data_IF_515834731385
#
_entry.id   IF_515834731385
#
_cell.length_a   1.000
_cell.length_b   1.000
_cell.length_c   1.000
_cell.angle_alpha   90.00
_cell.angle_beta   90.00
_cell.angle_gamma   90.00
#
_symmetry.space_group_name_H-M   'P 1'
#
loop_
_entity.id
_entity.type
_entity.pdbx_description
1 polymer ?
#
# COMPACT_ATOMS: atom_id res chain seq x y z
N UNK A 1 5.86 16.50 14.90
CA UNK A 1 6.12 15.34 15.34
C UNK A 1 7.42 15.22 15.60
N UNK A 2 8.51 15.41 16.70
CA UNK A 2 9.51 14.88 16.84
C UNK A 2 10.00 13.72 16.55
N UNK A 3 10.60 13.73 14.94
CA UNK A 3 11.66 12.97 14.14
C UNK A 3 12.45 11.80 14.92
N UNK A 4 12.85 12.50 16.08
CA UNK A 4 13.99 11.52 16.66
C UNK A 4 13.32 10.56 17.56
N UNK A 5 11.99 10.48 17.63
CA UNK A 5 11.51 9.40 18.70
C UNK A 5 11.63 8.05 17.65
N UNK A 6 11.55 7.98 16.42
CA UNK A 6 11.02 7.23 15.65
C UNK A 6 12.61 6.06 14.94
N UNK A 7 13.33 5.41 14.94
CA UNK A 7 14.66 5.15 14.97
C UNK A 7 14.57 4.21 13.12
N UNK A 8 13.11 3.99 13.21
CA UNK A 8 12.60 3.38 11.57
C UNK A 8 12.54 4.63 10.52
N UNK A 9 13.59 4.18 9.56
CA UNK A 9 13.76 5.26 8.28
C UNK A 9 12.80 4.92 7.68
N UNK A 10 12.44 3.52 7.51
CA UNK A 10 11.19 3.77 6.81
C UNK A 10 9.83 4.11 6.87
N UNK A 11 9.62 4.11 8.37
CA UNK A 11 8.92 4.43 9.39
C UNK A 11 8.03 6.02 9.38
N UNK A 12 9.30 6.85 9.30
CA UNK A 12 9.71 8.15 9.15
C UNK A 12 8.96 8.64 7.42
N UNK A 13 9.42 7.88 6.83
CA UNK A 13 9.67 8.15 5.17
C UNK A 13 7.98 8.03 4.85
N UNK A 14 7.38 7.17 5.02
CA UNK A 14 5.97 6.58 5.37
C UNK A 14 5.13 7.83 6.05
N UNK A 15 5.64 8.76 7.21
CA UNK A 15 4.51 9.32 8.27
C UNK A 15 4.62 10.42 7.32
N UNK A 16 5.65 10.80 6.64
CA UNK A 16 5.99 12.26 5.59
C UNK A 16 4.97 12.36 4.58
N UNK A 17 4.29 11.10 3.89
CA UNK A 17 4.05 10.93 2.71
C UNK A 17 2.37 12.13 3.03
N UNK A 18 2.36 12.67 1.43
CA UNK A 18 1.31 13.06 1.69
C UNK A 18 -0.56 12.04 1.41
N UNK A 19 -1.09 12.17 2.99
CA UNK A 19 -1.92 11.44 2.99
C UNK A 19 -3.06 11.97 2.12
N UNK A 20 -3.34 12.88 1.82
CA UNK A 20 -4.44 13.74 1.38
C UNK A 20 -5.48 13.95 1.78
N UNK A 21 -5.48 14.22 2.69
CA UNK A 21 -6.19 14.40 4.04
C UNK A 21 -6.99 15.65 3.64
N UNK A 22 -8.31 16.12 3.96
CA UNK A 22 -8.95 17.04 2.81
C UNK A 22 -9.75 18.11 4.84
N UNK A 23 -9.45 17.67 5.80
CA UNK A 23 -10.26 18.26 6.20
C UNK A 23 -11.67 17.79 6.93
N UNK A 24 -12.61 17.07 6.01
CA UNK A 24 -13.60 16.63 6.17
C UNK A 24 -14.02 14.91 6.45
N UNK A 25 -12.94 13.88 6.59
CA UNK A 25 -12.61 12.97 6.87
C UNK A 25 -13.89 12.75 8.19
N UNK A 26 -13.93 13.31 9.05
CA UNK A 26 -14.95 12.96 10.43
C UNK A 26 -16.47 13.27 10.14
N UNK A 27 -16.67 13.94 9.03
CA UNK A 27 -17.93 13.70 8.58
C UNK A 27 -19.15 12.52 8.69
N UNK A 28 -18.62 11.51 8.39
CA UNK A 28 -19.15 9.86 8.79
C UNK A 28 -19.37 9.76 10.01
N UNK A 29 -18.39 10.16 11.32
CA UNK A 29 -18.19 10.19 12.63
C UNK A 29 -19.82 10.89 13.05
N UNK A 30 -19.13 12.25 12.73
CA UNK A 30 -20.34 13.51 13.08
C UNK A 30 -21.87 13.09 12.55
N UNK A 31 -21.99 12.47 11.81
CA UNK A 31 -23.16 11.51 11.05
C UNK A 31 -23.58 10.55 11.62
N UNK A 32 -23.03 9.75 11.71
CA UNK A 32 -23.25 8.40 12.78
C UNK A 32 -23.73 8.95 14.12
N UNK A 33 -22.76 9.42 15.09
CA UNK A 33 -23.03 10.27 15.93
C UNK A 33 -25.03 10.51 16.05
N UNK A 34 -24.69 11.34 15.65
CA UNK A 34 -26.27 12.28 14.72
C UNK A 34 -27.49 11.23 14.58
N UNK A 35 -27.15 10.41 14.17
CA UNK A 35 -27.83 9.53 13.65
C UNK A 35 -28.19 8.54 14.43
N UNK A 36 -27.39 8.02 15.74
CA UNK A 36 -27.66 7.49 16.99
C UNK A 36 -28.42 8.13 17.67
N UNK A 37 -28.08 9.24 18.22
CA UNK A 37 -28.74 10.12 18.62
C UNK A 37 -30.26 10.15 18.25
N UNK A 38 -30.70 10.56 17.27
CA UNK A 38 -31.87 10.60 16.69
C UNK A 38 -32.51 9.07 16.26
N UNK A 39 -32.67 7.81 16.41
CA UNK A 39 -32.79 6.82 16.96
C UNK A 39 -33.32 6.87 18.36
N UNK A 40 -32.34 6.82 19.51
CA UNK A 40 -32.99 6.85 20.96
C UNK A 40 -33.85 8.18 21.21
N UNK A 41 -34.05 9.34 20.62
CA UNK A 41 -35.06 10.42 20.71
C UNK A 41 -36.36 10.03 19.97
N UNK A 42 -36.06 9.41 18.82
CA UNK A 42 -37.63 9.18 17.87
C UNK A 42 -37.94 7.74 17.75
N UNK A 43 -37.15 7.11 18.64
CA UNK A 43 -37.68 5.66 18.28
C UNK A 43 -38.20 4.81 19.41
N UNK A 44 -39.24 4.69 19.93
CA UNK A 44 -40.00 4.44 21.32
C UNK A 44 -39.40 3.35 22.17
N UNK A 45 -38.64 3.33 23.18
CA UNK A 45 -37.98 2.18 23.54
C UNK A 45 -38.44 0.76 23.73
N UNK A 46 -39.40 0.84 24.05
CA UNK A 46 -41.03 -0.56 23.60
C UNK A 46 -40.99 -1.20 22.26
N UNK A 47 -40.07 -0.41 21.26
CA UNK A 47 -39.82 -0.59 19.63
C UNK A 47 -38.51 -1.29 19.79
N UNK A 48 -38.03 -2.55 20.21
CA UNK A 48 -36.95 -2.66 20.49
C UNK A 48 -35.88 -3.10 18.84
N UNK A 49 -37.16 -4.33 18.12
CA UNK A 49 -36.39 -4.27 17.14
C UNK A 49 -36.44 -3.26 16.39
N UNK A 50 -37.03 -2.60 16.26
CA UNK A 50 -36.86 -1.11 15.11
C UNK A 50 -35.87 -0.41 15.28
N UNK A 51 -35.56 -0.19 16.81
CA UNK A 51 -34.20 -0.03 16.92
C UNK A 51 -33.04 -0.77 16.83
N UNK A 52 -32.54 -1.99 16.74
CA UNK A 52 -31.73 -2.88 16.41
C UNK A 52 -32.01 -3.05 15.27
N UNK A 53 -32.62 -2.52 14.05
CA UNK A 53 -32.65 -2.34 13.06
C UNK A 53 -31.85 -1.10 12.39
N UNK A 54 -32.45 -0.37 13.15
CA UNK A 54 -32.16 1.18 12.51
C UNK A 54 -30.49 0.64 13.03
N UNK A 55 -30.00 0.99 14.13
CA UNK A 55 -29.06 1.00 14.47
C UNK A 55 -27.87 0.02 14.04
N UNK A 56 -28.61 -1.39 13.14
CA UNK A 56 -27.53 -1.93 12.60
C UNK A 56 -27.14 -1.07 11.18
N UNK A 57 -28.25 -0.91 10.44
CA UNK A 57 -28.50 0.21 9.15
C UNK A 57 -27.12 0.98 9.13
N UNK A 58 -27.38 2.08 10.48
CA UNK A 58 -26.67 3.18 10.48
C UNK A 58 -25.02 2.87 10.75
N UNK A 59 -24.93 1.69 11.30
CA UNK A 59 -23.32 0.95 11.46
C UNK A 59 -23.07 0.29 10.03
N UNK A 60 -23.75 -0.16 9.39
CA UNK A 60 -23.17 -0.31 8.22
C UNK A 60 -22.83 0.58 7.32
N UNK A 61 -24.02 1.67 7.11
CA UNK A 61 -23.54 2.93 6.81
C UNK A 61 -22.63 3.50 6.88
N UNK A 62 -21.90 3.73 7.99
CA UNK A 62 -20.80 4.44 8.25
C UNK A 62 -20.04 3.71 8.33
N UNK A 63 -19.68 2.31 8.21
CA UNK A 63 -18.51 1.27 8.06
C UNK A 63 -17.69 1.35 6.64
N UNK A 64 -19.29 1.47 5.72
CA UNK A 64 -18.78 1.69 4.71
C UNK A 64 -18.33 2.90 4.00
N UNK A 65 -18.53 3.64 4.54
CA UNK A 65 -18.63 5.45 4.41
C UNK A 65 -16.84 5.37 5.29
N UNK A 66 -16.38 5.20 6.35
CA UNK A 66 -15.06 4.86 6.85
C UNK A 66 -14.09 4.10 5.56
N UNK A 67 -14.54 3.14 4.92
CA UNK A 67 -13.81 2.21 4.42
C UNK A 67 -13.21 2.75 3.08
N UNK A 68 -14.53 3.25 2.92
CA UNK A 68 -14.58 4.54 1.50
C UNK A 68 -13.64 5.73 1.45
N UNK A 69 -13.67 6.21 2.61
CA UNK A 69 -12.97 7.45 2.72
C UNK A 69 -11.65 7.96 3.43
N UNK A 70 -11.94 6.97 4.55
CA UNK A 70 -10.72 6.81 5.41
C UNK A 70 -9.93 6.05 5.09
N UNK A 71 -9.77 4.61 4.85
CA UNK A 71 -8.72 3.47 4.25
C UNK A 71 -7.76 3.77 3.02
N UNK A 72 -8.52 4.44 1.77
CA UNK A 72 -7.44 5.19 1.28
C UNK A 72 -6.51 6.05 1.37
N UNK A 73 -6.62 6.75 2.27
CA UNK A 73 -5.75 8.14 3.15
C UNK A 73 -4.98 6.99 4.09
N UNK A 74 -5.25 6.26 4.60
CA UNK A 74 -4.33 5.45 5.60
C UNK A 74 -3.41 4.76 4.52
N UNK A 75 -4.21 3.75 3.65
CA UNK A 75 -2.84 3.59 2.85
C UNK A 75 -1.89 4.16 2.28
N UNK A 76 -2.40 5.68 2.13
CA UNK A 76 -1.19 6.24 1.27
C UNK A 76 0.49 6.30 2.15
N UNK A 77 -0.09 6.34 3.62
CA UNK A 77 1.01 5.90 4.46
C UNK A 77 1.65 4.30 4.51
N UNK A 78 1.21 3.64 3.42
CA UNK A 78 2.12 2.04 3.93
C UNK A 78 2.22 1.47 2.38
N UNK A 79 1.54 1.47 1.23
CA UNK A 79 2.19 0.14 1.07
C UNK A 79 1.70 1.11 -0.63
N UNK A 80 0.81 2.38 -0.72
CA UNK A 80 0.32 2.74 -1.79
C UNK A 80 1.43 3.25 -2.96
N UNK A 81 2.64 3.15 -2.10
CA UNK A 81 4.12 3.73 -3.41
C UNK A 81 4.76 2.10 -4.33
N UNK A 82 4.53 1.28 -3.44
CA UNK A 82 4.69 -0.18 -3.94
C UNK A 82 3.60 -0.52 -5.07
N UNK A 83 2.63 -0.27 -4.74
CA UNK A 83 1.24 -0.63 -5.44
C UNK A 83 1.00 0.21 -6.63
N UNK A 84 1.59 1.59 -6.54
CA UNK A 84 1.18 2.21 -7.43
C UNK A 84 2.55 2.27 -9.11
N UNK A 85 3.59 2.10 -8.19
CA UNK A 85 4.77 1.34 -9.32
C UNK A 85 4.67 0.02 -9.70
N UNK A 86 4.01 -0.98 -9.18
CA UNK A 86 3.91 -2.37 -9.67
C UNK A 86 2.48 -1.88 -10.89
N UNK A 87 1.83 -1.26 -10.54
CA UNK A 87 0.53 -0.69 -11.28
C UNK A 87 1.16 -0.29 -12.68
N UNK A 88 1.87 0.45 -12.51
CA UNK A 88 2.84 0.79 -13.75
C UNK A 88 3.40 0.21 -14.39
N UNK A 89 3.57 -0.69 -14.04
CA UNK A 89 4.37 -1.64 -14.96
C UNK A 89 3.53 -2.67 -15.45
N UNK A 90 2.39 -3.06 -14.95
CA UNK A 90 1.13 -3.49 -15.23
C UNK A 90 1.18 -4.56 -16.93
N UNK A 91 1.07 -5.40 -16.96
CA UNK A 91 1.20 -6.10 -18.28
C UNK A 91 2.47 -6.30 -18.96
N UNK A 92 3.57 -5.41 -18.92
CA UNK A 92 5.11 -5.54 -19.21
C UNK A 92 5.66 -6.72 -19.70
N UNK A 93 5.89 -6.97 -20.10
CA UNK A 93 7.16 -8.02 -20.28
C UNK A 93 8.66 -8.15 -19.76
N UNK A 94 8.27 -7.92 -18.40
CA UNK A 94 9.35 -7.82 -17.10
C UNK A 94 9.26 -8.70 -16.30
N UNK A 95 10.30 -8.27 -15.02
CA UNK A 95 10.04 -9.15 -13.86
C UNK A 95 9.97 -8.23 -12.74
N UNK A 96 9.37 -8.39 -11.56
CA UNK A 96 8.68 -7.29 -10.96
C UNK A 96 9.29 -7.97 -9.50
N UNK A 97 10.05 -7.78 -8.86
CA UNK A 97 10.71 -8.18 -7.67
C UNK A 97 10.77 -7.43 -6.38
N UNK A 98 10.58 -8.13 -5.08
CA UNK A 98 10.67 -7.27 -3.78
C UNK A 98 12.00 -7.81 -3.11
N UNK A 99 12.89 -7.17 -2.56
CA UNK A 99 13.81 -7.62 -1.96
C UNK A 99 13.69 -6.96 -0.38
N UNK A 100 14.72 -7.94 0.04
CA UNK A 100 14.62 -7.87 1.69
C UNK A 100 13.02 -7.68 2.63
N UNK A 101 11.58 -7.93 1.99
CA UNK A 101 10.55 -7.95 2.21
C UNK A 101 9.70 -8.66 1.26
N UNK A 102 8.82 -9.46 2.16
CA UNK A 102 7.47 -9.88 1.54
C UNK A 102 6.57 -8.72 1.48
N UNK A 103 5.91 -9.31 -0.10
CA UNK A 103 4.59 -8.54 -0.64
C UNK A 103 4.17 -9.37 -1.98
N UNK A 104 3.08 -9.67 -1.78
CA UNK A 104 2.10 -9.91 -3.50
C UNK A 104 1.91 -9.24 -3.75
N UNK A 105 2.40 -7.68 -3.89
CA UNK A 105 1.53 -6.72 -4.24
C UNK A 105 2.09 -6.90 -5.76
N UNK A 106 3.09 -7.47 -6.20
CA UNK A 106 3.54 -7.32 -7.42
C UNK A 106 3.14 -8.74 -8.98
N UNK A 107 2.79 -9.80 -7.73
CA UNK A 107 1.87 -10.77 -8.47
C UNK A 107 0.38 -10.45 -8.76
N UNK A 108 -0.01 -9.78 -7.81
CA UNK A 108 -1.78 -9.12 -8.08
C UNK A 108 -1.84 -7.54 -8.57
N UNK A 109 -1.03 -6.59 -8.26
CA UNK A 109 -1.55 -5.30 -8.85
C UNK A 109 -0.25 -5.39 -10.48
N UNK A 110 0.86 -6.02 -10.38
CA UNK A 110 1.70 -6.29 -11.46
C UNK A 110 1.03 -6.52 -12.52
N UNK A 111 -0.24 -7.24 -12.49
CA UNK A 111 -0.63 -8.23 -13.37
C UNK A 111 0.13 -9.45 -13.87
N UNK A 112 1.38 -10.01 -13.69
CA UNK A 112 2.15 -10.61 -14.29
C UNK A 112 1.69 -12.15 -14.05
N UNK A 113 1.95 -12.86 -14.98
CA UNK A 113 1.92 -14.16 -15.29
C UNK A 113 3.06 -14.58 -14.34
N UNK A 114 2.67 -16.02 -14.08
CA UNK A 114 3.70 -16.91 -13.08
C UNK A 114 4.55 -17.19 -14.65
N UNK A 115 6.16 -16.77 -13.62
CA UNK A 115 7.44 -16.72 -14.47
C UNK A 115 7.29 -17.93 -15.38
N UNK A 116 7.93 -18.35 -16.66
CA UNK A 116 8.51 -19.60 -17.03
C UNK A 116 9.50 -20.06 -16.84
N UNK A 117 10.34 -18.93 -16.49
CA UNK A 117 11.42 -19.08 -16.24
C UNK A 117 11.77 -19.19 -14.96
N UNK A 118 12.05 -20.76 -14.01
CA UNK A 118 12.29 -21.22 -12.68
C UNK A 118 13.05 -20.30 -11.87
N UNK A 119 14.04 -19.49 -12.96
CA UNK A 119 15.33 -18.56 -11.98
C UNK A 119 15.10 -17.45 -11.49
N UNK A 120 13.93 -16.93 -12.20
CA UNK A 120 13.28 -15.67 -11.57
C UNK A 120 13.04 -16.08 -10.23
N UNK A 121 12.63 -17.39 -9.20
CA UNK A 121 12.98 -17.35 -7.44
C UNK A 121 13.45 -16.73 -6.93
N UNK A 122 15.10 -17.23 -7.76
CA UNK A 122 16.39 -17.14 -6.95
C UNK A 122 16.90 -15.18 -7.31
N UNK A 123 16.97 -14.92 -6.06
CA UNK A 123 17.55 -13.18 -6.10
C UNK A 123 18.69 -13.24 -6.55
N UNK A 124 19.51 -13.71 -6.27
CA UNK A 124 20.96 -13.76 -6.86
C UNK A 124 20.87 -13.86 -8.45
N UNK A 125 20.44 -14.65 -9.02
CA UNK A 125 19.80 -14.61 -10.04
C UNK A 125 19.68 -13.57 -11.15
N UNK A 126 18.61 -12.83 -10.50
CA UNK A 126 18.27 -11.87 -10.62
C UNK A 126 18.88 -10.37 -10.61
N UNK A 127 19.75 -10.33 -9.78
CA UNK A 127 20.93 -9.61 -9.94
C UNK A 127 21.92 -9.72 -10.39
N UNK A 128 22.51 -10.74 -10.69
CA UNK A 128 23.93 -11.22 -10.92
C UNK A 128 23.98 -11.95 -12.26
N UNK A 129 22.80 -12.80 -12.69
CA UNK A 129 22.91 -13.92 -13.46
C UNK A 129 22.56 -13.11 -15.08
N UNK A 130 22.55 -13.88 -15.97
CA UNK A 130 21.73 -13.64 -17.28
C UNK A 130 20.53 -13.31 -17.40
N UNK A 131 19.70 -12.30 -17.42
CA UNK A 131 18.56 -12.26 -17.55
C UNK A 131 18.03 -11.98 -18.85
N UNK A 132 17.00 -12.45 -19.23
CA UNK A 132 16.04 -12.55 -20.44
C UNK A 132 15.30 -11.62 -20.45
N UNK A 133 15.01 -11.24 -19.50
CA UNK A 133 13.84 -9.83 -19.25
C UNK A 133 14.62 -8.56 -18.38
N UNK A 134 13.95 -7.71 -18.62
CA UNK A 134 14.14 -6.25 -17.49
C UNK A 134 14.01 -6.76 -16.37
N UNK A 135 14.55 -6.16 -14.91
CA UNK A 135 13.81 -6.76 -13.44
C UNK A 135 13.65 -5.41 -13.00
N UNK A 136 12.52 -5.14 -12.71
CA UNK A 136 12.25 -4.05 -11.44
C UNK A 136 12.42 -4.69 -10.50
N UNK A 137 13.02 -4.10 -9.48
CA UNK A 137 13.33 -4.26 -8.19
C UNK A 137 12.26 -2.94 -7.45
N UNK A 138 12.27 -3.72 -6.09
CA UNK A 138 11.37 -2.69 -4.65
C UNK A 138 12.16 -3.38 -3.42
N UNK A 139 12.79 -2.27 -3.04
CA UNK A 139 13.56 -1.99 -1.64
C UNK A 139 12.79 -1.45 -0.50
N UNK A 140 13.15 -1.63 0.77
CA UNK A 140 13.03 -0.44 1.73
C UNK A 140 14.25 0.30 1.87
N UNK A 141 14.03 1.81 2.09
CA UNK A 141 15.13 2.90 2.16
C UNK A 141 16.14 1.88 3.08
N UNK A 142 16.18 1.53 4.19
CA UNK A 142 17.40 0.67 5.02
C UNK A 142 17.75 -0.43 4.62
N UNK A 143 17.63 -0.70 3.40
CA UNK A 143 18.34 -1.93 2.70
C UNK A 143 18.67 -1.51 1.45
N UNK A 144 19.34 0.06 1.59
CA UNK A 144 19.74 0.60 0.15
C UNK A 144 21.16 0.41 -0.11
N UNK A 145 22.20 0.04 1.46
CA UNK A 145 23.45 0.23 1.38
C UNK A 145 23.61 -1.26 0.48
N UNK A 146 23.15 -2.24 0.44
CA UNK A 146 23.19 -3.87 0.22
C UNK A 146 23.27 -3.54 -1.55
N UNK A 147 22.53 -2.53 -1.96
CA UNK A 147 22.31 -2.65 -3.94
C UNK A 147 23.37 -1.75 -4.17
N UNK A 148 24.41 -1.36 -3.81
CA UNK A 148 25.89 -0.70 -4.44
C UNK A 148 26.53 -2.01 -4.76
N UNK A 149 26.49 -3.28 -4.07
CA UNK A 149 27.47 -3.91 -4.77
C UNK A 149 26.96 -4.27 -6.09
N UNK A 150 26.10 -4.01 -6.73
CA UNK A 150 25.53 -4.44 -8.01
C UNK A 150 25.61 -3.69 -8.98
N UNK A 151 26.39 -2.90 -9.60
CA UNK A 151 26.70 -2.21 -10.35
C UNK A 151 25.70 -2.09 -11.55
N UNK A 152 25.35 -2.95 -12.30
CA UNK A 152 24.05 -2.90 -12.58
C UNK A 152 22.85 -2.63 -12.63
N UNK A 153 22.28 -2.49 -11.74
CA UNK A 153 21.43 -2.42 -11.22
C UNK A 153 21.25 -1.08 -10.59
N UNK A 154 20.49 -0.03 -11.44
CA UNK A 154 20.39 1.53 -11.45
C UNK A 154 18.95 1.84 -10.32
N UNK A 155 19.08 2.86 -10.04
CA UNK A 155 18.39 3.03 -9.01
C UNK A 155 17.54 4.29 -9.62
N UNK A 156 15.85 3.65 -9.75
CA UNK A 156 15.23 4.78 -10.78
C UNK A 156 14.40 5.78 -9.92
N UNK A 157 14.14 5.59 -8.66
CA UNK A 157 13.45 6.17 -7.91
C UNK A 157 13.58 5.76 -6.45
N UNK A 158 12.61 6.84 -5.92
CA UNK A 158 12.70 6.59 -4.05
C UNK A 158 10.60 7.16 -3.91
N UNK A 159 9.97 6.29 -3.15
CA UNK A 159 8.62 6.96 -2.73
C UNK A 159 8.10 6.46 -1.96
N UNK A 160 8.06 6.89 -0.33
CA UNK A 160 7.49 6.71 0.53
C UNK A 160 7.74 5.51 0.98
N UNK A 161 9.36 5.95 1.75
CA UNK A 161 9.96 4.78 2.12
C UNK A 161 10.46 3.45 1.05
N UNK A 162 10.19 3.15 0.32
CA UNK A 162 10.41 2.63 -1.10
C UNK A 162 11.46 2.66 -1.96
N UNK A 163 12.39 2.13 -2.38
CA UNK A 163 13.32 2.76 -3.17
C UNK A 163 13.26 1.62 -4.63
N UNK A 164 13.31 2.10 -6.03
CA UNK A 164 13.03 1.05 -7.09
C UNK A 164 14.04 1.30 -7.68
N UNK A 165 14.34 0.01 -7.98
CA UNK A 165 15.93 0.43 -8.83
C UNK A 165 15.11 -0.75 -10.42
N UNK A 166 16.44 -0.61 -11.29
CA UNK A 166 16.12 -1.01 -12.84
C UNK A 166 17.43 -2.12 -12.85
N UNK A 167 17.08 -3.14 -13.61
CA UNK A 167 18.24 -4.21 -14.21
C UNK A 167 18.19 -4.13 -15.70
N UNK A 168 18.65 -3.76 -16.33
CA UNK A 168 18.12 -3.98 -17.94
C UNK A 168 18.75 -5.52 -18.31
N UNK A 169 18.01 -6.70 -19.29
CA UNK A 169 18.68 -7.49 -20.06
C UNK A 169 19.81 -7.22 -21.03
N UNK A 170 20.73 -8.16 -21.10
CA UNK A 170 21.74 -7.84 -22.12
C UNK A 170 20.83 -8.44 -23.24
N UNK A 171 21.16 -7.41 -24.33
CA UNK A 171 20.60 -7.79 -25.35
C UNK A 171 21.35 -8.32 -26.44
#
# INVERSE_FOLDING_TARGET
IEMNVIHDKFAVANLQADGGWRGFEFLPGLLFLAAVIFVFVRVPKTDVLKRAVSLWVITLIFTVSVIMLVVPRIERYSQNALVEFFKSHAGENVYLKNLNFKSYAGWFYGATTPPQNQNYYDANWLLTGDIDKDVYFVTKIQFTEGMLQYPEVQKIGEKNGFVFYLRKAQR
#
